data_IF_577751228954
#
_entry.id   IF_577751228954
#
_cell.length_a   1.000
_cell.length_b   1.000
_cell.length_c   1.000
_cell.angle_alpha   90.00
_cell.angle_beta   90.00
_cell.angle_gamma   90.00
#
_symmetry.space_group_name_H-M   'P 1'
#
loop_
_entity.id
_entity.type
_entity.pdbx_description
1 polymer ?
#
# COMPACT_ATOMS: atom_id res chain seq x y z
N UNK A 1 -8.35 -69.77 18.45
CA UNK A 1 -9.42 -68.78 18.62
C UNK A 1 -9.27 -67.90 18.18
N UNK A 2 -9.76 -67.73 17.01
CA UNK A 2 -9.29 -66.90 16.06
C UNK A 2 -10.13 -65.30 17.01
N UNK A 3 -9.49 -64.45 16.57
CA UNK A 3 -9.50 -62.52 17.09
C UNK A 3 -10.43 -62.56 16.20
N UNK A 4 -10.26 -62.61 14.41
CA UNK A 4 -10.96 -62.10 13.41
C UNK A 4 -12.61 -62.04 13.24
N UNK A 5 -13.29 -62.74 14.26
CA UNK A 5 -14.82 -62.10 14.38
C UNK A 5 -14.80 -60.90 15.12
N UNK A 6 -14.40 -60.03 15.11
CA UNK A 6 -14.99 -58.75 15.20
C UNK A 6 -15.59 -57.94 13.90
N UNK A 7 -16.92 -58.71 13.87
CA UNK A 7 -17.96 -58.08 12.97
C UNK A 7 -18.24 -56.87 13.30
N UNK A 8 -17.64 -55.60 13.17
CA UNK A 8 -18.09 -55.05 13.26
C UNK A 8 -19.32 -54.47 12.18
N UNK A 9 -20.49 -54.86 12.79
CA UNK A 9 -21.79 -54.66 11.92
C UNK A 9 -21.57 -53.28 11.35
N UNK A 10 -21.23 -53.40 9.61
CA UNK A 10 -21.47 -52.87 8.76
C UNK A 10 -22.41 -51.04 9.03
N UNK A 11 -23.47 -51.34 9.14
CA UNK A 11 -24.90 -50.87 10.40
C UNK A 11 -23.84 -50.35 10.86
N UNK A 12 -23.16 -50.04 11.80
CA UNK A 12 -22.74 -48.99 13.05
C UNK A 12 -21.61 -48.34 12.44
N UNK A 13 -20.49 -48.61 11.02
CA UNK A 13 -19.77 -48.10 10.26
C UNK A 13 -20.05 -46.97 9.49
N UNK A 14 -21.39 -47.06 9.12
CA UNK A 14 -22.17 -46.20 8.24
C UNK A 14 -22.39 -44.76 9.10
N UNK A 15 -22.99 -44.24 9.92
CA UNK A 15 -23.25 -43.24 10.90
C UNK A 15 -21.50 -42.73 11.18
N UNK A 16 -20.78 -43.29 11.70
CA UNK A 16 -19.43 -43.30 11.91
C UNK A 16 -19.02 -42.55 11.23
N UNK A 17 -18.78 -42.79 9.85
CA UNK A 17 -18.14 -42.80 8.39
C UNK A 17 -19.49 -41.25 7.98
N UNK A 18 -20.65 -41.15 7.90
CA UNK A 18 -21.10 -40.10 7.73
C UNK A 18 -21.70 -39.26 8.89
N UNK A 19 -21.00 -38.93 9.86
CA UNK A 19 -20.39 -38.18 10.93
C UNK A 19 -19.30 -37.52 11.02
N UNK A 20 -18.54 -38.38 10.23
CA UNK A 20 -17.16 -37.73 10.72
C UNK A 20 -16.87 -37.00 9.30
N UNK A 21 -17.31 -37.49 7.90
CA UNK A 21 -17.53 -36.82 6.61
C UNK A 21 -17.86 -35.17 6.70
N UNK A 22 -19.44 -35.22 7.53
CA UNK A 22 -19.94 -34.19 7.93
C UNK A 22 -19.26 -33.56 8.54
N UNK A 23 -18.73 -33.88 9.79
CA UNK A 23 -17.49 -32.94 10.48
C UNK A 23 -16.62 -32.01 9.65
N UNK A 24 -15.73 -33.04 8.62
CA UNK A 24 -14.48 -32.44 7.72
C UNK A 24 -15.30 -32.14 6.42
N UNK A 25 -16.43 -31.96 6.07
CA UNK A 25 -17.22 -31.02 5.26
C UNK A 25 -17.35 -29.99 5.55
N UNK A 26 -17.82 -29.61 7.08
CA UNK A 26 -18.30 -28.55 7.68
C UNK A 26 -16.56 -27.56 7.87
N UNK A 27 -15.18 -28.23 7.90
CA UNK A 27 -14.47 -27.17 7.87
C UNK A 27 -13.67 -27.07 6.27
N UNK A 28 -13.14 -27.90 5.75
CA UNK A 28 -12.91 -28.20 4.73
C UNK A 28 -13.54 -27.19 3.70
N UNK A 29 -15.11 -27.24 3.36
CA UNK A 29 -15.87 -26.37 2.34
C UNK A 29 -15.34 -24.44 2.75
N UNK A 30 -15.62 -24.05 4.18
CA UNK A 30 -14.80 -22.50 4.59
C UNK A 30 -13.62 -22.76 4.28
N UNK A 31 -12.56 -23.01 4.84
CA UNK A 31 -11.27 -23.44 4.31
C UNK A 31 -10.59 -23.27 2.84
N UNK A 32 -11.68 -23.80 1.99
CA UNK A 32 -11.03 -23.39 0.65
C UNK A 32 -12.10 -22.45 -0.14
N UNK A 33 -12.56 -22.02 0.56
CA UNK A 33 -13.71 -21.14 0.18
C UNK A 33 -12.55 -19.58 0.47
N UNK A 34 -12.18 -19.51 2.12
CA UNK A 34 -11.31 -18.72 2.48
C UNK A 34 -9.74 -18.95 1.78
N UNK A 35 -9.72 -19.94 1.39
CA UNK A 35 -8.60 -20.37 0.40
C UNK A 35 -8.46 -19.88 -0.52
N UNK A 36 -9.64 -19.60 -1.28
CA UNK A 36 -9.79 -19.15 -2.87
C UNK A 36 -9.95 -17.92 -2.88
N UNK A 37 -10.32 -16.97 -2.10
CA UNK A 37 -9.93 -15.83 -1.56
C UNK A 37 -9.43 -15.09 -1.05
N UNK A 38 -8.43 -15.63 -0.41
CA UNK A 38 -7.28 -15.18 -0.36
C UNK A 38 -6.06 -15.33 -1.54
N UNK A 39 -6.36 -16.81 -2.19
CA UNK A 39 -5.47 -16.40 -3.72
C UNK A 39 -5.64 -15.88 -4.61
N UNK A 40 -7.29 -15.30 -4.59
CA UNK A 40 -7.90 -14.16 -5.66
C UNK A 40 -6.95 -12.97 -4.92
N UNK A 41 -7.13 -12.61 -3.91
CA UNK A 41 -6.43 -11.43 -3.00
C UNK A 41 -4.84 -11.58 -3.81
N UNK A 42 -4.41 -12.38 -3.62
CA UNK A 42 -2.87 -12.68 -3.95
C UNK A 42 -2.44 -12.21 -5.32
N UNK A 43 -3.38 -12.88 -6.18
CA UNK A 43 -3.34 -13.02 -7.79
C UNK A 43 -3.82 -11.38 -8.01
N UNK A 44 -4.76 -11.01 -7.75
CA UNK A 44 -5.07 -9.59 -7.93
C UNK A 44 -4.60 -8.62 -6.96
N UNK A 45 -3.67 -9.11 -6.08
CA UNK A 45 -2.67 -7.49 -5.25
C UNK A 45 -2.18 -6.56 -6.11
N UNK A 46 -1.57 -6.46 -7.32
CA UNK A 46 -1.16 -5.62 -8.09
C UNK A 46 -2.40 -4.46 -8.31
N UNK A 47 -3.58 -5.08 -8.51
CA UNK A 47 -4.61 -4.40 -9.50
C UNK A 47 -4.99 -4.03 -8.11
N UNK A 48 -5.08 -4.06 -6.54
CA UNK A 48 -6.07 -3.42 -5.55
C UNK A 48 -4.74 -2.41 -5.18
N UNK A 49 -3.69 -2.55 -5.19
CA UNK A 49 -3.09 -1.66 -5.20
C UNK A 49 -3.01 -0.64 -6.23
N UNK A 50 -2.58 -0.95 -6.85
CA UNK A 50 -3.25 0.10 -7.96
C UNK A 50 -4.42 1.13 -7.72
N UNK A 51 -5.68 -0.32 -7.69
CA UNK A 51 -6.52 1.23 -7.59
C UNK A 51 -6.44 2.12 -6.16
N UNK A 52 -6.17 1.75 -5.22
CA UNK A 52 -5.44 2.37 -3.92
C UNK A 52 -5.10 3.21 -4.04
N UNK A 53 -3.83 3.67 -4.71
CA UNK A 53 -3.01 4.38 -4.96
C UNK A 53 -3.48 5.15 -5.97
N UNK A 54 -4.52 5.04 -6.74
CA UNK A 54 -5.14 5.99 -7.88
C UNK A 54 -6.43 6.85 -6.73
N UNK A 55 -6.66 6.17 -5.95
CA UNK A 55 -7.71 6.42 -5.28
C UNK A 55 -7.18 8.29 -4.39
N UNK A 56 -5.94 7.16 -3.39
CA UNK A 56 -5.29 8.23 -2.62
C UNK A 56 -4.05 9.59 -3.28
N UNK A 57 -4.03 9.27 -4.71
CA UNK A 57 -4.01 10.42 -6.16
C UNK A 57 -5.26 11.22 -5.94
N UNK A 58 -6.30 10.67 -5.80
CA UNK A 58 -7.54 11.60 -6.26
C UNK A 58 -7.80 12.66 -4.84
N UNK A 59 -7.46 11.46 -3.44
CA UNK A 59 -7.47 12.21 -2.31
C UNK A 59 -6.73 13.37 -1.93
N UNK A 60 -5.32 12.79 -2.17
CA UNK A 60 -4.09 14.30 -2.15
C UNK A 60 -3.50 13.61 -3.31
N UNK A 61 -3.59 15.14 -4.30
CA UNK A 61 -2.61 14.95 -5.13
C UNK A 61 -1.37 14.85 -4.80
N UNK A 62 -0.45 13.90 -5.33
CA UNK A 62 1.21 14.37 -4.98
C UNK A 62 1.92 15.30 -5.83
N UNK A 63 2.38 16.31 -5.25
CA UNK A 63 3.00 17.22 -6.29
C UNK A 63 4.01 16.63 -7.11
N UNK A 64 4.03 16.89 -8.94
CA UNK A 64 4.76 16.67 -9.37
C UNK A 64 6.31 16.52 -9.14
N UNK A 65 7.16 15.54 -9.64
CA UNK A 65 8.75 16.09 -9.54
C UNK A 65 8.85 17.74 -9.83
N UNK A 66 8.29 17.69 -11.10
CA UNK A 66 8.76 19.06 -11.70
C UNK A 66 7.81 19.99 -10.58
N UNK A 67 6.70 19.99 -9.86
CA UNK A 67 6.47 20.87 -9.30
C UNK A 67 7.04 20.99 -8.20
N UNK A 68 7.70 20.09 -7.41
CA UNK A 68 8.65 20.11 -6.40
C UNK A 68 9.65 21.00 -6.49
N UNK A 69 10.37 20.45 -7.72
CA UNK A 69 11.45 20.92 -8.43
C UNK A 69 11.55 22.91 -8.06
N UNK A 70 10.59 23.25 -8.70
CA UNK A 70 10.11 24.39 -9.41
C UNK A 70 9.53 25.32 -7.63
N UNK A 71 8.70 24.66 -6.81
CA UNK A 71 8.53 25.15 -5.51
C UNK A 71 9.97 25.15 -4.70
N UNK A 72 11.07 24.77 -4.80
CA UNK A 72 12.03 24.37 -4.33
C UNK A 72 13.18 25.75 -4.80
N UNK A 73 13.21 25.71 -6.02
CA UNK A 73 13.67 26.73 -6.86
C UNK A 73 12.72 28.76 -6.78
N UNK A 74 11.80 28.85 -6.53
CA UNK A 74 10.79 29.61 -6.17
C UNK A 74 11.08 30.18 -4.41
N UNK A 75 11.51 29.15 -3.81
CA UNK A 75 11.40 29.54 -2.60
C UNK A 75 13.02 29.76 -2.49
N UNK A 76 14.29 29.37 -3.32
CA UNK A 76 15.42 29.80 -2.92
C UNK A 76 15.49 31.30 -3.43
N UNK A 77 14.33 31.30 -4.08
CA UNK A 77 14.36 32.99 -4.88
C UNK A 77 13.94 33.79 -3.92
N UNK A 78 12.67 33.54 -3.39
CA UNK A 78 12.49 34.39 -2.61
C UNK A 78 13.12 34.71 -1.52
N UNK A 79 13.81 33.62 -1.10
CA UNK A 79 15.04 33.90 0.24
C UNK A 79 15.78 34.63 -0.15
N UNK A 80 16.51 34.31 -1.15
CA UNK A 80 18.02 35.28 -1.73
C UNK A 80 17.25 36.88 -1.85
N UNK A 81 15.93 37.19 -2.40
CA UNK A 81 15.48 38.57 -2.76
C UNK A 81 15.27 39.03 -1.27
N UNK A 82 14.60 38.44 -0.38
CA UNK A 82 14.70 39.03 1.32
C UNK A 82 15.88 39.04 1.77
N UNK A 83 16.98 38.25 1.56
CA UNK A 83 17.86 38.88 2.36
C UNK A 83 19.00 40.30 1.43
N UNK A 84 18.48 40.10 0.21
CA UNK A 84 18.98 41.36 -0.51
C UNK A 84 18.26 42.93 0.14
N UNK A 85 16.96 42.27 0.46
CA UNK A 85 16.32 44.01 0.82
C UNK A 85 16.64 43.81 2.51
N UNK A 86 17.27 42.96 3.04
CA UNK A 86 17.32 43.02 4.35
C UNK A 86 18.84 43.75 4.68
N UNK A 87 19.83 43.17 3.64
CA UNK A 87 20.92 44.30 3.54
C UNK A 87 21.34 45.49 2.49
N UNK A 88 19.85 46.01 1.99
CA UNK A 88 19.78 47.30 1.20
C UNK A 88 20.25 48.30 2.03
N UNK A 89 20.26 48.54 3.03
CA UNK A 89 20.59 49.70 3.78
C UNK A 89 22.41 49.88 4.03
N UNK A 90 22.68 48.69 4.61
CA UNK A 90 23.78 48.60 4.87
C UNK A 90 24.75 48.28 3.96
N UNK A 91 24.79 47.16 3.09
CA UNK A 91 25.82 47.20 1.70
C UNK A 91 24.68 46.87 0.87
N UNK A 92 24.66 48.00 -0.55
CA UNK A 92 24.07 48.25 -1.32
C UNK A 92 24.71 46.99 -2.57
N UNK A 93 25.80 46.94 -2.32
CA UNK A 93 26.97 46.33 -3.66
C UNK A 93 26.38 44.94 -3.23
N UNK A 94 26.43 44.38 -2.38
CA UNK A 94 26.45 42.72 -1.64
C UNK A 94 24.57 42.57 -2.12
N UNK A 95 23.48 43.47 -1.71
CA UNK A 95 22.21 43.37 -1.96
C UNK A 95 22.25 43.01 -3.59
N UNK A 96 22.83 43.99 -4.25
CA UNK A 96 22.38 43.90 -5.65
C UNK A 96 23.03 42.75 -6.42
N UNK A 97 23.94 42.20 -5.75
CA UNK A 97 24.62 40.84 -6.41
C UNK A 97 23.76 39.53 -5.76
N UNK A 98 23.08 39.63 -4.66
CA UNK A 98 22.32 38.52 -4.45
C UNK A 98 20.90 38.55 -5.23
N UNK A 99 20.58 40.28 -6.12
CA UNK A 99 19.03 40.31 -6.29
C UNK A 99 19.90 39.71 -8.20
N UNK A 100 20.97 39.95 -8.31
CA UNK A 100 21.61 39.20 -9.54
C UNK A 100 21.68 37.62 -9.68
N UNK A 101 22.34 36.81 -8.48
CA UNK A 101 21.81 35.54 -8.04
C UNK A 101 20.77 35.10 -8.34
N UNK A 102 19.57 35.42 -7.33
CA UNK A 102 18.00 35.08 -7.69
C UNK A 102 17.68 35.46 -9.41
N UNK A 103 18.10 35.93 -9.91
CA UNK A 103 17.64 35.96 -11.38
C UNK A 103 18.20 35.31 -12.38
N UNK A 104 19.85 34.84 -12.36
CA UNK A 104 20.47 34.08 -12.88
C UNK A 104 19.63 32.66 -12.94
N UNK A 105 19.10 32.08 -11.75
CA UNK A 105 18.81 30.81 -11.55
C UNK A 105 17.52 30.52 -12.02
#
# INVERSE_FOLDING_TARGET
MSFLNLAFPAEAALPFAQSFIGMMAAYVRPALGLGALVTLVMVFKPLILGVAQAALLLVKPRKSLEQRILAHKFSGKMMLNRMANEYSMTQPNFAAELRNMAARD
#
